data_IF_409189305737
#
_entry.id   IF_409189305737
#
_cell.length_a   1.000
_cell.length_b   1.000
_cell.length_c   1.000
_cell.angle_alpha   90.00
_cell.angle_beta   90.00
_cell.angle_gamma   90.00
#
_symmetry.space_group_name_H-M   'P 1'
#
loop_
_entity.id
_entity.type
_entity.pdbx_description
1 polymer ?
#
# COMPACT_ATOMS: atom_id res chain seq x y z
N UNK A 1 -45.77 12.61 41.37
CA UNK A 1 -45.75 12.10 40.84
C UNK A 1 -44.55 12.57 39.69
N UNK A 2 -43.70 11.67 39.59
CA UNK A 2 -42.59 10.60 39.76
C UNK A 2 -42.03 10.47 37.57
N UNK A 3 -41.52 11.18 37.40
CA UNK A 3 -40.31 10.88 36.82
C UNK A 3 -40.87 10.09 35.32
N UNK A 4 -40.21 11.10 33.78
CA UNK A 4 -38.80 9.70 33.17
C UNK A 4 -37.99 11.20 32.27
N UNK A 5 -36.80 11.67 32.75
CA UNK A 5 -35.92 12.11 31.42
C UNK A 5 -34.95 11.41 30.46
N UNK A 6 -35.08 11.53 29.49
CA UNK A 6 -34.82 11.07 28.49
C UNK A 6 -32.87 11.58 28.17
N UNK A 7 -31.93 10.93 28.10
CA UNK A 7 -30.82 11.60 28.06
C UNK A 7 -29.99 11.43 26.64
N UNK A 8 -29.48 12.33 26.38
CA UNK A 8 -28.74 13.20 24.80
C UNK A 8 -27.58 12.27 25.13
N UNK A 9 -27.37 11.47 23.66
CA UNK A 9 -26.08 11.31 23.20
C UNK A 9 -25.08 11.50 23.17
N UNK A 10 -23.96 10.49 24.41
CA UNK A 10 -22.69 11.11 24.18
C UNK A 10 -21.68 10.17 23.66
N UNK A 11 -21.27 11.16 22.16
CA UNK A 11 -20.53 10.52 21.22
C UNK A 11 -18.70 11.07 21.47
N UNK A 12 -18.00 10.69 22.40
CA UNK A 12 -16.64 10.68 22.90
C UNK A 12 -15.66 11.28 21.30
N UNK A 13 -14.81 12.50 21.55
CA UNK A 13 -14.32 12.76 20.20
C UNK A 13 -13.21 12.32 21.51
N UNK A 14 -12.39 11.55 20.82
CA UNK A 14 -11.00 11.40 21.28
C UNK A 14 -9.86 11.96 20.51
N UNK A 15 -9.36 12.89 20.92
CA UNK A 15 -8.10 13.79 20.60
C UNK A 15 -6.92 12.59 21.12
N UNK A 16 -6.32 11.91 20.23
CA UNK A 16 -4.76 11.71 20.45
C UNK A 16 -4.09 12.50 19.53
N UNK A 17 -3.01 13.07 20.06
CA UNK A 17 -1.77 14.30 19.55
C UNK A 17 -0.68 13.20 18.53
N UNK A 18 -0.38 13.86 17.99
CA UNK A 18 0.65 13.56 16.94
C UNK A 18 2.52 13.05 17.96
N UNK A 19 2.50 11.84 18.30
CA UNK A 19 3.63 11.73 18.51
C UNK A 19 4.24 11.15 17.33
N UNK A 20 5.55 12.21 16.24
CA UNK A 20 6.66 11.80 15.45
C UNK A 20 7.44 10.74 16.27
N UNK A 21 7.52 9.43 15.95
CA UNK A 21 9.02 8.78 15.96
C UNK A 21 9.29 7.97 14.62
N UNK A 22 10.23 8.09 13.96
CA UNK A 22 10.65 7.74 13.19
C UNK A 22 11.24 6.20 13.34
N UNK A 23 10.46 5.22 12.69
CA UNK A 23 10.97 3.99 13.40
C UNK A 23 9.61 3.03 13.09
N UNK A 24 9.75 2.59 11.65
CA UNK A 24 8.42 1.55 10.95
C UNK A 24 8.55 0.55 11.73
N UNK A 25 7.00 -0.03 12.62
CA UNK A 25 7.43 -1.57 13.48
C UNK A 25 5.86 -1.72 12.25
N UNK A 26 6.56 -2.97 11.72
CA UNK A 26 5.98 -3.91 11.36
C UNK A 26 4.60 -4.26 11.69
N UNK A 27 3.78 -3.60 11.27
CA UNK A 27 2.28 -3.77 11.99
C UNK A 27 2.02 -4.68 10.78
N UNK A 28 1.11 -5.71 11.20
CA UNK A 28 0.30 -6.63 9.76
C UNK A 28 -0.73 -5.98 9.85
N UNK A 29 -1.38 -5.55 8.82
CA UNK A 29 -2.37 -5.06 8.65
C UNK A 29 -4.09 -6.25 9.02
N UNK A 30 -5.04 -6.08 9.88
CA UNK A 30 -5.87 -7.10 9.71
C UNK A 30 -6.06 -7.50 8.22
N UNK A 31 -6.01 -8.72 7.80
CA UNK A 31 -6.60 -9.29 6.63
C UNK A 31 -7.67 -9.63 6.37
N UNK A 32 -8.09 -8.76 5.18
CA UNK A 32 -9.45 -9.10 4.60
C UNK A 32 -9.55 -9.54 3.69
N UNK A 33 -10.73 -10.70 3.99
CA UNK A 33 -11.23 -11.92 3.43
C UNK A 33 -10.46 -12.09 2.24
N UNK A 34 -9.27 -13.47 2.03
CA UNK A 34 -9.26 -13.90 0.54
C UNK A 34 -7.72 -14.03 0.15
N UNK A 35 -7.07 -14.29 0.76
CA UNK A 35 -5.50 -14.56 0.99
C UNK A 35 -4.55 -15.12 1.27
N UNK A 36 -4.24 -17.22 0.81
CA UNK A 36 -3.37 -17.66 1.01
C UNK A 36 -2.48 -16.81 1.34
N UNK A 37 -0.82 -17.93 1.48
CA UNK A 37 0.17 -17.20 1.84
C UNK A 37 1.01 -16.35 1.10
N UNK A 38 0.54 -14.93 1.76
CA UNK A 38 1.28 -13.54 0.69
C UNK A 38 -0.34 -13.13 -0.17
N UNK A 39 -0.45 -12.31 -0.13
CA UNK A 39 -1.81 -11.61 -0.50
C UNK A 39 -0.87 -10.81 -2.25
N UNK A 40 -1.85 -10.36 -2.92
CA UNK A 40 -1.33 -9.78 -4.11
C UNK A 40 -0.51 -8.48 -3.90
N UNK A 41 -0.19 -8.37 -2.99
CA UNK A 41 0.45 -7.45 -2.35
C UNK A 41 1.97 -7.79 -1.41
N UNK A 42 2.08 -8.50 -1.30
CA UNK A 42 3.50 -9.60 -0.66
C UNK A 42 4.19 -9.99 -2.21
N UNK A 43 5.23 -9.90 -1.64
CA UNK A 43 6.68 -9.87 -3.10
C UNK A 43 7.10 -11.08 -2.56
N UNK A 44 6.98 -11.81 -3.87
CA UNK A 44 7.56 -13.25 -3.93
C UNK A 44 8.78 -14.05 -2.84
N UNK A 45 9.10 -14.83 -2.91
CA UNK A 45 9.87 -15.00 -1.56
C UNK A 45 11.27 -15.57 -1.50
N UNK A 46 11.20 -15.22 -3.00
CA UNK A 46 12.82 -15.52 -4.12
C UNK A 46 13.06 -14.25 -3.84
N UNK A 47 12.27 -12.90 -3.98
CA UNK A 47 12.81 -12.01 -4.08
C UNK A 47 13.89 -11.18 -3.09
N UNK A 48 15.21 -10.14 -3.46
CA UNK A 48 16.00 -10.03 -2.91
C UNK A 48 15.49 -8.51 -2.06
N UNK A 49 16.19 -7.91 -1.22
CA UNK A 49 15.58 -6.69 -0.63
C UNK A 49 15.70 -5.24 -1.73
N UNK A 50 16.09 -5.30 -2.27
CA UNK A 50 15.98 -4.16 -3.21
C UNK A 50 14.91 -4.76 -4.06
N UNK A 51 14.51 -5.72 -4.53
CA UNK A 51 13.37 -6.37 -5.43
C UNK A 51 12.25 -6.42 -4.44
N UNK A 52 12.19 -6.69 -3.30
CA UNK A 52 10.90 -5.96 -2.38
C UNK A 52 10.70 -5.11 -1.91
N UNK A 53 11.75 -3.89 -1.87
CA UNK A 53 11.43 -2.69 -2.29
C UNK A 53 10.86 -2.00 -3.23
N UNK A 54 11.32 -2.48 -4.56
CA UNK A 54 10.77 -2.15 -6.00
C UNK A 54 9.15 -3.01 -6.34
N UNK A 55 9.14 -3.72 -5.73
CA UNK A 55 7.86 -4.54 -5.28
C UNK A 55 6.65 -3.18 -4.81
N UNK A 56 7.09 -3.20 -3.75
CA UNK A 56 6.28 -2.35 -2.96
C UNK A 56 6.06 -0.85 -3.18
N UNK A 57 7.07 -0.43 -3.76
CA UNK A 57 6.84 0.97 -4.48
C UNK A 57 5.84 0.86 -5.91
N UNK A 58 6.51 -0.24 -6.33
CA UNK A 58 5.67 -0.93 -7.96
C UNK A 58 3.90 -0.41 -7.45
N UNK A 59 3.41 -1.17 -6.29
CA UNK A 59 2.11 -1.08 -5.77
C UNK A 59 2.20 0.17 -5.37
N UNK A 60 2.20 1.04 -4.49
CA UNK A 60 1.84 2.06 -4.38
C UNK A 60 2.08 3.35 -5.39
N UNK A 61 2.98 3.08 -6.59
CA UNK A 61 2.87 3.49 -7.89
C UNK A 61 1.69 3.10 -8.81
N UNK A 62 1.22 1.73 -9.00
CA UNK A 62 -0.01 1.29 -9.35
C UNK A 62 -1.40 2.51 -8.95
N UNK A 63 -1.41 2.36 -7.01
CA UNK A 63 -2.64 2.78 -6.74
C UNK A 63 -2.54 4.72 -7.10
N UNK A 64 -1.52 5.21 -7.01
CA UNK A 64 -1.69 6.29 -7.55
C UNK A 64 -1.82 6.53 -9.21
N UNK A 65 -1.75 5.68 -9.91
CA UNK A 65 -2.01 6.19 -11.12
C UNK A 65 -3.53 5.78 -11.57
N UNK A 66 -3.93 5.07 -10.81
CA UNK A 66 -5.58 4.58 -10.91
C UNK A 66 -6.28 5.61 -10.20
N UNK A 67 -5.98 6.29 -8.79
CA UNK A 67 -6.53 7.60 -7.78
C UNK A 67 -6.38 8.45 -9.01
N UNK A 68 -5.12 8.86 -9.75
CA UNK A 68 -5.03 9.82 -10.56
C UNK A 68 -5.81 9.77 -12.04
N UNK A 69 -6.75 8.87 -12.25
CA UNK A 69 -7.36 8.23 -13.42
C UNK A 69 -6.66 8.42 -14.54
N UNK A 70 -5.17 8.05 -14.33
CA UNK A 70 -4.14 7.61 -15.61
C UNK A 70 -3.81 6.66 -16.12
N UNK A 71 -4.10 6.66 -17.56
CA UNK A 71 -3.57 5.32 -17.98
C UNK A 71 -2.46 4.64 -17.38
N UNK A 72 -2.44 3.15 -16.78
CA UNK A 72 -1.81 2.59 -16.32
C UNK A 72 -0.66 2.45 -17.05
N UNK A 73 0.70 2.83 -16.50
CA UNK A 73 2.02 2.63 -17.66
C UNK A 73 3.35 2.99 -16.28
N UNK A 74 4.11 1.76 -15.91
CA UNK A 74 4.68 1.79 -14.80
C UNK A 74 6.06 3.33 -15.61
N UNK A 75 5.99 3.49 -16.76
CA UNK A 75 6.91 4.75 -16.71
C UNK A 75 5.93 6.06 -17.05
N UNK A 76 5.54 5.85 -16.32
CA UNK A 76 4.44 7.04 -15.46
C UNK A 76 5.47 7.83 -14.25
N UNK A 77 5.77 7.39 -13.96
CA UNK A 77 6.56 6.69 -12.13
C UNK A 77 8.13 7.52 -12.37
N UNK A 78 8.53 8.44 -11.96
CA UNK A 78 9.82 8.51 -11.86
C UNK A 78 10.79 8.06 -10.87
N UNK A 79 10.26 7.22 -10.10
CA UNK A 79 10.72 6.57 -8.91
C UNK A 79 11.00 4.86 -9.75
N UNK A 80 10.00 4.84 -11.00
CA UNK A 80 10.73 3.05 -12.00
C UNK A 80 11.71 4.11 -12.89
N UNK A 81 11.36 5.22 -13.40
CA UNK A 81 12.27 5.97 -14.72
C UNK A 81 13.79 6.09 -13.94
N UNK A 82 14.08 6.95 -12.76
CA UNK A 82 15.16 7.93 -11.85
C UNK A 82 15.02 6.79 -10.61
N UNK A 83 15.30 5.46 -10.41
CA UNK A 83 15.45 5.06 -8.91
C UNK A 83 16.29 5.25 -8.26
N UNK A 84 16.04 5.66 -6.62
CA UNK A 84 17.11 6.73 -5.91
C UNK A 84 18.06 5.71 -5.25
N UNK A 85 18.10 4.64 -6.25
CA UNK A 85 19.13 3.09 -5.54
C UNK A 85 20.39 3.11 -6.33
N UNK A 86 21.61 2.47 -5.92
CA UNK A 86 22.39 2.59 -6.63
C UNK A 86 22.78 2.02 -7.98
N UNK A 87 23.41 2.21 -8.85
CA UNK A 87 23.22 2.04 -10.02
C UNK A 87 23.20 0.18 -10.80
N UNK A 88 23.96 -0.15 -9.72
CA UNK A 88 23.88 -1.75 -9.62
C UNK A 88 22.68 -2.38 -9.42
N UNK A 89 22.22 -1.70 -8.58
CA UNK A 89 20.89 -2.28 -8.20
C UNK A 89 19.77 -1.80 -9.03
N UNK A 90 19.33 -1.08 -10.13
CA UNK A 90 18.41 -0.37 -10.68
C UNK A 90 17.51 -1.52 -10.92
N UNK A 91 18.41 -2.57 -12.03
CA UNK A 91 17.98 -3.78 -12.20
C UNK A 91 16.88 -4.38 -11.89
N UNK A 92 17.42 -5.17 -10.59
CA UNK A 92 16.41 -5.49 -9.49
C UNK A 92 15.62 -4.62 -9.07
N UNK A 93 16.06 -3.72 -8.70
CA UNK A 93 14.90 -2.93 -8.41
C UNK A 93 13.65 -2.38 -9.12
N UNK A 94 13.97 -2.10 -10.31
CA UNK A 94 12.98 -1.92 -11.41
C UNK A 94 12.04 -3.77 -11.86
N UNK A 95 12.66 -4.22 -12.07
CA UNK A 95 11.93 -5.41 -11.88
C UNK A 95 11.16 -5.93 -10.39
N UNK A 96 11.20 -5.83 -9.60
CA UNK A 96 10.53 -6.08 -8.43
C UNK A 96 9.25 -4.79 -8.70
N UNK A 97 10.04 -3.57 -8.83
CA UNK A 97 8.90 -2.36 -9.33
C UNK A 97 7.47 -2.68 -10.51
N UNK A 98 8.31 -3.41 -11.50
CA UNK A 98 7.17 -3.81 -12.45
C UNK A 98 6.02 -4.99 -11.95
N UNK A 99 6.93 -6.06 -11.34
CA UNK A 99 5.87 -6.82 -10.59
C UNK A 99 4.78 -6.58 -10.10
N UNK A 100 5.26 -5.77 -9.22
CA UNK A 100 4.24 -4.90 -7.79
C UNK A 100 3.71 -4.07 -8.89
N UNK A 101 3.88 -3.75 -9.66
CA UNK A 101 2.74 -2.73 -10.19
C UNK A 101 1.81 -3.18 -10.84
N UNK A 102 2.26 -4.41 -11.49
CA UNK A 102 1.25 -5.25 -12.82
C UNK A 102 0.01 -6.03 -11.70
N UNK A 103 0.74 -6.01 -10.72
CA UNK A 103 -0.29 -7.33 -9.57
C UNK A 103 -1.39 -6.17 -9.11
N UNK A 104 -0.62 -4.96 -8.97
CA UNK A 104 -1.78 -4.35 -8.22
C UNK A 104 -2.50 -4.03 -9.03
N UNK A 105 -2.41 -3.39 -10.29
CA UNK A 105 -3.53 -2.83 -11.61
C UNK A 105 -4.35 -4.06 -11.62
N UNK A 106 -3.93 -5.23 -12.20
CA UNK A 106 -4.72 -6.95 -12.34
C UNK A 106 -5.57 -6.80 -11.10
N UNK A 107 -5.57 -6.19 -9.66
CA UNK A 107 -6.22 -6.81 -8.68
C UNK A 107 -6.89 -5.14 -8.72
N UNK A 108 -6.65 -4.38 -9.06
CA UNK A 108 -7.68 -3.15 -8.59
C UNK A 108 -8.61 -2.72 -10.08
N UNK A 109 -8.16 -3.13 -11.19
CA UNK A 109 -8.89 -3.03 -12.23
C UNK A 109 -9.98 -4.82 -12.61
N UNK A 110 -9.47 -5.68 -11.74
CA UNK A 110 -10.77 -6.84 -11.55
C UNK A 110 -11.21 -6.74 -10.11
N UNK A 111 -11.29 -5.57 -9.89
CA UNK A 111 -12.34 -6.10 -8.35
C UNK A 111 -13.09 -5.83 -8.43
N UNK A 112 -14.15 -6.89 -7.19
CA UNK A 112 -14.95 -7.19 -6.79
C UNK A 112 -16.20 -7.09 -8.01
N UNK A 113 -16.36 -8.03 -8.95
CA UNK A 113 -17.87 -8.03 -9.79
C UNK A 113 -18.85 -7.68 -8.74
#
# INVERSE_FOLDING_TARGET
>A
MKINRLAIPALAIALAAPGFVFGQPYTPLPQGFGQGPGGWDAPPQEFRDIQRQGYHDGIEGARKDVDNHRRPDVNNRDEYRHPHVPASARGDYREGFRRGYDAAIAHLMNGPR
#
